data_IF_411372154575
#
_entry.id   IF_411372154575
#
_cell.length_a   1.000
_cell.length_b   1.000
_cell.length_c   1.000
_cell.angle_alpha   90.00
_cell.angle_beta   90.00
_cell.angle_gamma   90.00
#
_symmetry.space_group_name_H-M   'P 1'
#
loop_
_entity.id
_entity.type
_entity.pdbx_description
1 polymer ?
#
# COMPACT_ATOMS: atom_id res chain seq x y z
N UNK A 1 -4.69 -18.78 -1.82
CA UNK A 1 -4.01 -17.37 -2.99
C UNK A 1 -2.09 -17.87 -3.25
N UNK A 2 -1.40 -17.76 -2.38
CA UNK A 2 -0.04 -17.83 -2.55
C UNK A 2 0.38 -19.38 -2.92
N UNK A 3 -0.36 -20.34 -2.73
CA UNK A 3 -0.20 -21.92 -3.29
C UNK A 3 -0.22 -21.19 -4.91
N UNK A 4 -1.87 -20.88 -4.86
CA UNK A 4 -2.36 -20.28 -6.55
C UNK A 4 -1.49 -19.66 -6.99
N UNK A 5 -0.60 -18.84 -6.84
CA UNK A 5 0.29 -17.75 -7.61
C UNK A 5 1.52 -18.67 -7.47
N UNK A 6 1.66 -19.90 -7.08
CA UNK A 6 3.03 -20.58 -6.89
C UNK A 6 4.11 -20.23 -6.23
N UNK A 7 3.71 -18.86 -5.28
CA UNK A 7 4.58 -18.77 -3.67
C UNK A 7 4.51 -19.93 -2.94
N UNK A 8 5.16 -20.71 -2.42
CA UNK A 8 5.46 -22.04 -1.72
C UNK A 8 6.16 -21.86 -0.52
N UNK A 9 6.45 -22.79 0.22
CA UNK A 9 7.79 -22.75 1.30
C UNK A 9 8.95 -23.02 0.42
N UNK A 10 8.38 -23.68 -0.12
CA UNK A 10 9.76 -24.95 -0.75
C UNK A 10 10.35 -23.86 -2.16
N UNK A 11 9.78 -22.70 -2.52
CA UNK A 11 10.10 -22.20 -3.86
C UNK A 11 10.79 -20.71 -3.08
N UNK A 12 10.23 -20.19 -2.22
CA UNK A 12 10.42 -19.17 -1.27
C UNK A 12 11.79 -19.34 -0.31
N UNK A 13 12.02 -20.35 0.00
CA UNK A 13 13.01 -21.26 0.82
C UNK A 13 12.86 -20.07 2.46
N UNK A 14 11.45 -19.98 2.47
CA UNK A 14 11.55 -19.19 3.74
C UNK A 14 9.54 -19.57 3.82
N UNK A 15 9.57 -19.57 5.57
CA UNK A 15 8.33 -19.59 6.36
C UNK A 15 7.32 -18.75 6.01
N UNK A 16 5.95 -19.72 5.56
CA UNK A 16 5.02 -18.76 5.36
C UNK A 16 4.10 -18.65 6.27
N UNK A 17 4.06 -17.18 7.09
CA UNK A 17 3.18 -17.04 8.43
C UNK A 17 2.00 -15.91 7.88
N UNK A 18 0.46 -16.36 8.36
CA UNK A 18 -0.26 -15.88 7.68
C UNK A 18 -1.03 -15.28 9.50
N UNK A 19 -1.57 -14.26 9.83
CA UNK A 19 -2.55 -14.23 11.03
C UNK A 19 -3.25 -12.95 10.53
N UNK A 20 -4.34 -12.58 11.12
CA UNK A 20 -5.25 -11.50 11.82
C UNK A 20 -4.26 -10.80 13.25
N UNK A 21 -3.81 -11.29 14.11
CA UNK A 21 -3.39 -10.77 15.06
C UNK A 21 -2.61 -9.78 15.07
N UNK A 22 -2.60 -8.57 15.77
CA UNK A 22 -2.02 -7.30 15.36
C UNK A 22 -1.54 -6.86 17.03
N UNK A 23 -0.43 -6.08 17.31
CA UNK A 23 -0.14 -5.48 18.34
C UNK A 23 -0.13 -3.95 17.95
N UNK A 24 -0.48 -3.16 18.98
CA UNK A 24 -0.46 -1.68 19.29
C UNK A 24 1.32 -1.03 19.05
N UNK A 25 1.65 -0.69 17.87
CA UNK A 25 3.05 0.20 18.09
C UNK A 25 2.87 1.47 18.61
N UNK A 26 1.97 2.15 18.50
CA UNK A 26 2.00 3.39 19.10
C UNK A 26 0.59 3.98 18.86
N UNK A 27 0.65 5.61 19.12
CA UNK A 27 -0.81 6.34 19.00
C UNK A 27 -0.84 7.48 17.46
N UNK A 28 -1.89 7.89 17.33
CA UNK A 28 -1.53 9.06 16.46
C UNK A 28 -1.48 10.24 17.45
N UNK A 29 -1.38 11.37 17.37
CA UNK A 29 -1.78 12.85 17.73
C UNK A 29 -3.06 13.06 18.06
N UNK A 30 -4.22 12.25 17.54
CA UNK A 30 -5.34 12.37 18.44
C UNK A 30 -5.97 11.08 18.83
N UNK A 31 -4.85 10.48 19.41
CA UNK A 31 -5.11 9.15 20.29
C UNK A 31 -5.97 7.87 19.58
N UNK A 32 -5.48 7.59 18.34
CA UNK A 32 -5.77 6.85 18.07
C UNK A 32 -4.55 5.62 17.18
N UNK A 33 -4.96 4.34 18.14
CA UNK A 33 -4.69 3.15 17.97
C UNK A 33 -3.72 2.84 17.26
N UNK A 34 -2.27 2.73 16.67
CA UNK A 34 -1.67 1.79 15.36
C UNK A 34 -1.37 0.49 15.21
N UNK A 35 -2.04 0.16 14.83
CA UNK A 35 -2.52 -1.46 14.64
C UNK A 35 -0.98 -2.30 13.71
N UNK A 36 -0.13 -2.99 14.06
CA UNK A 36 1.02 -3.54 13.32
C UNK A 36 0.27 -5.58 12.79
N UNK A 37 0.79 -5.92 12.39
CA UNK A 37 0.76 -7.56 12.17
C UNK A 37 1.61 -7.85 13.30
N UNK A 38 1.09 -8.92 13.92
CA UNK A 38 2.02 -9.44 15.14
C UNK A 38 3.26 -10.02 14.95
N UNK A 39 3.37 -10.87 13.58
CA UNK A 39 4.44 -11.78 13.35
C UNK A 39 5.25 -10.80 12.33
N UNK A 40 4.86 -9.64 12.02
CA UNK A 40 5.71 -8.95 11.31
C UNK A 40 6.96 -7.69 12.33
N UNK A 41 5.92 -7.46 13.52
CA UNK A 41 6.10 -6.46 14.48
C UNK A 41 7.65 -7.31 15.91
N UNK A 42 7.22 -8.88 15.35
CA UNK A 42 8.21 -9.58 16.14
C UNK A 42 8.77 -10.01 15.65
N UNK A 43 9.71 -9.68 14.49
CA UNK A 43 10.63 -10.18 13.35
C UNK A 43 11.66 -8.84 13.78
N UNK A 44 12.78 -9.14 13.70
CA UNK A 44 13.71 -8.20 13.36
C UNK A 44 13.52 -7.12 12.61
N UNK A 45 13.67 -7.86 11.69
CA UNK A 45 13.41 -6.19 10.44
C UNK A 45 12.40 -6.62 9.83
N UNK A 46 11.35 -6.13 9.24
CA UNK A 46 10.43 -6.18 8.05
C UNK A 46 10.44 -5.76 6.73
N UNK A 47 10.49 -6.13 5.35
CA UNK A 47 10.23 -5.08 4.19
C UNK A 47 8.78 -5.40 3.93
N UNK A 48 8.28 -4.55 3.20
CA UNK A 48 6.79 -4.62 2.58
C UNK A 48 7.53 -4.21 0.93
N UNK A 49 6.71 -4.67 0.15
CA UNK A 49 6.30 -4.40 -1.51
C UNK A 49 5.14 -4.58 -1.42
N UNK A 50 5.13 -3.64 -2.32
CA UNK A 50 3.62 -2.80 -2.55
C UNK A 50 4.06 -2.19 -4.44
N UNK A 51 2.86 -2.40 -4.96
CA UNK A 51 2.37 -1.70 -6.43
C UNK A 51 2.27 0.40 -5.87
N UNK A 52 3.05 0.96 -6.63
CA UNK A 52 2.41 2.23 -6.34
C UNK A 52 1.50 2.30 -7.82
N UNK A 53 0.51 3.38 -7.35
CA UNK A 53 -0.51 3.46 -8.19
C UNK A 53 -1.94 4.22 -7.74
N UNK A 54 -2.24 4.91 -8.44
CA UNK A 54 -3.35 5.87 -7.94
C UNK A 54 -4.45 4.99 -7.22
N UNK A 55 -5.35 5.42 -6.68
CA UNK A 55 -6.25 4.64 -6.30
C UNK A 55 -7.81 5.22 -7.34
N UNK A 56 -8.54 4.10 -7.08
CA UNK A 56 -10.52 4.32 -7.85
C UNK A 56 -11.12 5.23 -7.39
N UNK A 57 -11.16 5.12 -5.87
CA UNK A 57 -12.01 6.18 -5.32
C UNK A 57 -12.08 7.17 -4.60
N UNK A 58 -10.91 7.53 -3.94
CA UNK A 58 -10.04 8.23 -3.97
C UNK A 58 -8.78 9.28 -4.50
N UNK A 59 -8.06 10.51 -4.05
CA UNK A 59 -7.38 11.24 -4.57
C UNK A 59 -7.14 11.74 -3.09
N UNK A 60 -5.00 11.78 -2.83
CA UNK A 60 -4.42 12.48 -2.34
C UNK A 60 -2.61 11.89 -2.33
N UNK A 61 -2.02 12.71 -1.60
CA UNK A 61 -1.05 12.60 -1.47
C UNK A 61 0.04 11.16 -1.29
N UNK A 62 -0.77 10.30 -0.49
CA UNK A 62 -0.32 8.84 -0.58
C UNK A 62 -2.31 8.18 -1.15
N UNK A 63 -2.08 7.23 -1.43
CA UNK A 63 -3.04 6.52 -2.88
C UNK A 63 -3.09 5.26 -2.22
N UNK A 64 -3.00 4.87 -3.67
CA UNK A 64 -2.12 2.79 -3.46
C UNK A 64 -0.41 2.85 -3.28
N UNK A 65 0.05 2.11 -2.45
CA UNK A 65 1.45 2.26 -2.40
C UNK A 65 2.13 1.89 -0.97
N UNK A 66 3.26 2.12 -0.93
CA UNK A 66 4.13 1.26 0.46
C UNK A 66 3.47 2.44 1.53
N UNK A 67 2.95 3.18 1.96
CA UNK A 67 2.16 3.88 3.12
C UNK A 67 1.05 2.99 3.30
N UNK A 68 0.23 2.36 2.21
CA UNK A 68 -1.24 2.24 1.88
C UNK A 68 -0.62 0.37 2.88
N UNK A 69 0.15 -0.04 2.28
CA UNK A 69 0.80 -1.37 2.51
C UNK A 69 1.42 -1.35 4.11
N UNK A 70 1.84 -0.59 4.40
CA UNK A 70 2.25 -0.39 5.98
C UNK A 70 0.33 -0.21 6.87
N UNK A 71 -0.44 0.69 6.64
CA UNK A 71 -1.18 1.37 7.13
C UNK A 71 -2.75 0.32 7.08
N UNK A 72 -3.06 -0.48 5.75
CA UNK A 72 -3.96 -1.18 5.99
C UNK A 72 -3.68 -3.03 5.92
N UNK A 73 -2.09 -3.32 4.86
CA UNK A 73 -1.60 -4.44 4.92
C UNK A 73 -1.03 -4.74 6.04
N UNK A 74 -0.31 -4.25 6.65
CA UNK A 74 0.29 -4.28 8.04
C UNK A 74 -0.66 -4.31 9.24
N UNK A 75 -1.56 -3.03 8.83
CA UNK A 75 -2.45 -3.04 9.93
C UNK A 75 -3.70 -4.01 10.02
N UNK A 76 -3.98 -4.79 9.11
CA UNK A 76 -4.76 -5.79 8.93
C UNK A 76 -6.14 -5.56 9.17
N UNK A 77 -6.86 -5.96 9.07
CA UNK A 77 -8.72 -5.50 9.51
C UNK A 77 -8.62 -4.73 10.60
N UNK A 78 -7.84 -4.12 11.63
CA UNK A 78 -8.56 -3.22 12.70
C UNK A 78 -7.91 -1.82 11.99
N UNK A 79 -7.00 -2.06 11.27
CA UNK A 79 -6.14 -0.49 10.66
C UNK A 79 -7.08 -0.23 9.02
N UNK A 80 -7.40 -1.47 8.45
CA UNK A 80 -8.49 -1.41 7.36
C UNK A 80 -10.12 -0.79 7.82
N UNK A 81 -10.41 -0.99 9.24
CA UNK A 81 -11.59 -0.55 9.28
C UNK A 81 -11.43 0.68 10.01
N UNK A 82 -10.50 1.38 10.49
CA UNK A 82 -10.15 2.58 10.61
C UNK A 82 -10.44 3.47 10.04
N UNK A 83 -9.75 3.44 8.68
CA UNK A 83 -9.67 4.27 7.32
C UNK A 83 -10.77 4.05 7.19
N UNK A 84 -11.53 3.14 6.79
CA UNK A 84 -12.98 3.10 5.97
C UNK A 84 -14.06 3.30 6.64
N UNK A 85 -13.96 3.32 8.38
CA UNK A 85 -14.98 3.79 8.88
C UNK A 85 -15.19 5.42 9.10
N UNK A 86 -13.87 6.00 8.68
CA UNK A 86 -14.07 7.67 8.43
C UNK A 86 -14.26 7.80 6.98
N UNK A 87 -14.61 7.19 6.23
CA UNK A 87 -15.26 7.60 4.98
C UNK A 87 -14.07 7.72 3.76
N UNK A 88 -13.77 7.89 2.84
CA UNK A 88 -12.71 7.45 1.59
C UNK A 88 -12.61 9.14 1.52
N UNK A 89 -13.45 10.37 1.81
CA UNK A 89 -12.72 11.54 1.36
C UNK A 89 -11.64 12.11 2.46
N UNK A 90 -11.34 10.70 3.92
CA UNK A 90 -10.70 11.10 4.59
C UNK A 90 -9.43 10.04 4.53
N UNK A 91 -9.71 9.43 3.88
CA UNK A 91 -8.51 8.34 3.38
C UNK A 91 -7.00 8.67 3.25
N UNK A 92 -7.03 9.54 2.44
CA UNK A 92 -5.63 10.08 2.34
C UNK A 92 -4.74 10.84 3.15
N UNK A 93 -5.65 10.80 4.33
CA UNK A 93 -5.25 12.12 5.63
C UNK A 93 -5.11 11.16 6.56
N UNK A 94 -5.57 10.04 6.77
CA UNK A 94 -5.57 9.00 7.55
C UNK A 94 -4.44 7.96 7.51
N UNK A 95 -4.21 7.61 5.86
CA UNK A 95 -2.88 6.95 5.64
C UNK A 95 -1.28 7.80 5.87
N UNK A 96 -1.86 8.87 6.23
CA UNK A 96 -0.45 10.18 6.11
C UNK A 96 -0.69 10.05 8.11
N UNK A 97 -1.46 9.78 8.48
CA UNK A 97 -1.10 9.95 9.86
C UNK A 97 -0.96 9.11 10.78
N UNK A 98 -1.43 7.74 10.15
CA UNK A 98 -1.54 6.71 10.57
C UNK A 98 0.41 5.75 9.84
N UNK A 99 0.35 6.51 8.54
CA UNK A 99 2.28 6.12 8.18
C UNK A 99 3.21 7.03 8.90
N UNK A 100 3.00 8.12 9.58
CA UNK A 100 3.79 9.20 10.31
C UNK A 100 4.34 7.90 11.65
N UNK A 101 3.57 7.30 12.30
CA UNK A 101 3.46 6.10 13.45
C UNK A 101 3.91 5.36 12.73
N UNK A 102 3.68 4.54 12.07
CA UNK A 102 4.45 3.27 11.18
C UNK A 102 6.42 3.84 10.98
N UNK A 103 6.06 5.01 10.72
CA UNK A 103 7.99 5.75 10.08
C UNK A 103 8.42 5.48 11.50
N UNK A 104 8.44 5.91 12.66
CA UNK A 104 8.63 6.95 13.79
C UNK A 104 8.81 5.16 14.75
N UNK A 105 7.58 4.44 14.59
CA UNK A 105 8.21 3.18 15.79
C UNK A 105 7.59 1.64 15.29
N UNK A 106 7.61 1.58 13.92
CA UNK A 106 7.56 0.49 13.31
C UNK A 106 8.99 0.02 13.23
N UNK A 107 9.54 -1.64 13.15
CA UNK A 107 10.26 -2.39 12.51
C UNK A 107 10.65 -2.61 11.04
N UNK A 108 10.18 -1.73 10.35
CA UNK A 108 10.08 -1.73 8.86
C UNK A 108 11.12 -1.05 8.38
N UNK A 109 12.47 -1.65 8.01
CA UNK A 109 13.64 -1.40 7.48
C UNK A 109 13.60 -0.40 6.00
N UNK A 110 12.85 -1.32 4.94
CA UNK A 110 12.31 -0.21 3.88
C UNK A 110 11.03 -0.95 3.09
N UNK A 111 11.33 -0.08 2.02
CA UNK A 111 10.03 -1.00 1.11
C UNK A 111 10.09 -0.56 -0.49
N UNK A 112 9.81 -2.19 -0.67
CA UNK A 112 10.68 -1.70 -2.77
C UNK A 112 9.04 -1.45 -3.18
N UNK A 113 9.09 -0.42 -3.97
CA UNK A 113 8.20 0.23 -4.52
C UNK A 113 8.01 0.13 -6.32
N UNK A 114 6.61 -0.28 -6.31
CA UNK A 114 6.96 -1.33 -7.43
C UNK A 114 6.04 -0.63 -8.38
N UNK A 115 6.19 0.31 -10.03
CA UNK A 115 5.39 0.63 -10.63
C UNK A 115 5.07 0.06 -12.23
N UNK A 116 3.72 -0.51 -12.61
CA UNK A 116 3.62 -1.05 -13.74
C UNK A 116 3.48 0.50 -14.80
N UNK A 117 3.69 -0.24 -16.56
CA UNK A 117 2.95 0.36 -17.63
C UNK A 117 1.71 0.58 -17.68
N UNK A 118 1.49 0.59 -18.33
CA UNK A 118 0.21 0.48 -19.49
C UNK A 118 -0.36 -0.68 -19.97
N UNK A 119 0.54 -2.03 -20.04
CA UNK A 119 0.63 -3.15 -20.29
C UNK A 119 0.25 -4.22 -18.61
N UNK A 120 0.41 -3.14 -17.48
CA UNK A 120 0.60 -4.39 -16.42
C UNK A 120 1.90 -5.11 -16.04
N UNK A 121 3.24 -4.76 -17.08
CA UNK A 121 4.74 -4.70 -16.40
C UNK A 121 5.33 -4.09 -15.97
N UNK A 122 5.33 -5.08 -14.76
CA UNK A 122 6.81 -3.91 -13.70
C UNK A 122 7.71 -3.54 -14.78
N UNK A 123 7.97 -2.10 -14.62
CA UNK A 123 8.78 -1.09 -15.53
C UNK A 123 9.44 -0.05 -15.06
N UNK A 124 9.51 0.08 -13.33
CA UNK A 124 10.41 0.64 -12.67
C UNK A 124 10.23 0.16 -11.48
N UNK A 125 11.19 -0.22 -10.38
CA UNK A 125 11.32 -0.85 -8.74
C UNK A 125 12.12 0.22 -8.05
N UNK A 126 12.14 0.62 -6.97
CA UNK A 126 12.96 1.23 -6.07
C UNK A 126 12.81 1.02 -4.78
N UNK A 127 13.84 0.42 -3.74
CA UNK A 127 13.82 0.12 -2.70
C UNK A 127 13.81 1.47 -1.68
N UNK A 128 12.95 1.89 -1.38
CA UNK A 128 13.15 3.39 -0.36
C UNK A 128 13.28 3.34 1.40
N UNK A 129 14.03 3.36 2.47
CA UNK A 129 14.38 3.53 3.59
C UNK A 129 12.91 3.95 4.31
N UNK A 130 12.72 3.27 5.52
CA UNK A 130 10.99 3.40 6.18
C UNK A 130 10.98 5.19 6.34
N UNK A 131 12.18 5.98 6.87
CA UNK A 131 12.44 7.37 6.78
C UNK A 131 12.35 8.03 6.25
N UNK A 132 12.02 7.62 4.66
CA UNK A 132 12.49 8.38 3.70
C UNK A 132 10.73 8.14 2.31
N UNK A 133 10.09 7.01 2.80
CA UNK A 133 8.92 6.56 2.14
C UNK A 133 7.89 7.75 2.08
N UNK A 134 7.33 8.62 3.51
CA UNK A 134 6.72 9.44 3.49
C UNK A 134 7.09 11.00 2.04
N UNK A 135 8.05 11.11 2.09
CA UNK A 135 8.54 11.82 0.73
C UNK A 135 8.80 11.55 -0.92
N UNK A 136 9.15 9.86 -0.17
CA UNK A 136 9.65 9.71 -1.65
C UNK A 136 8.31 9.15 -2.76
N UNK A 137 7.55 8.46 -1.90
CA UNK A 137 6.21 7.60 -2.45
C UNK A 137 5.27 8.97 -3.55
N UNK A 138 5.15 10.06 -2.66
CA UNK A 138 3.96 11.03 -4.11
C UNK A 138 4.82 11.54 -5.24
N UNK A 139 5.72 11.27 -5.26
CA UNK A 139 6.95 11.51 -6.56
C UNK A 139 7.16 10.34 -7.84
N UNK A 140 6.77 9.55 -6.60
CA UNK A 140 6.42 7.42 -7.26
C UNK A 140 4.98 7.67 -7.94
N UNK A 141 3.79 7.81 -6.98
CA UNK A 141 3.14 8.36 -7.49
C UNK A 141 2.82 9.11 -8.42
N UNK A 142 3.41 10.04 -8.93
CA UNK A 142 3.43 11.14 -10.07
C UNK A 142 3.52 10.31 -11.30
N UNK A 143 4.87 9.49 -11.06
CA UNK A 143 5.29 8.93 -11.92
C UNK A 143 4.35 7.83 -12.32
N UNK A 144 3.81 7.01 -11.93
CA UNK A 144 2.78 5.69 -11.89
C UNK A 144 1.63 6.40 -12.51
N UNK A 145 1.26 7.59 -12.27
CA UNK A 145 0.34 8.40 -12.96
C UNK A 145 0.94 8.67 -14.49
N UNK A 146 1.38 9.04 -14.61
CA UNK A 146 1.79 9.44 -16.18
C UNK A 146 2.48 8.17 -16.88
N UNK A 147 2.71 6.95 -16.37
CA UNK A 147 2.49 5.62 -16.81
C UNK A 147 0.96 5.27 -17.31
N UNK A 148 -0.15 5.40 -16.84
CA UNK A 148 -1.55 5.17 -17.03
C UNK A 148 -2.38 4.95 -18.04
N UNK A 149 -2.47 4.06 -18.72
CA UNK A 149 -3.50 3.90 -20.10
C UNK A 149 -4.55 5.32 -19.97
N UNK A 150 -4.58 5.77 -21.03
CA UNK A 150 -5.46 6.71 -21.11
C UNK A 150 -6.57 6.62 -22.61
N UNK A 151 -7.62 6.88 -22.31
CA UNK A 151 -8.65 7.28 -23.33
C UNK A 151 -8.10 8.79 -23.90
N UNK A 152 -7.77 8.36 -25.62
CA UNK A 152 -7.41 8.93 -26.50
C UNK A 152 -7.58 10.15 -27.12
N UNK A 153 -9.35 10.26 -25.93
CA UNK A 153 -10.27 11.44 -26.84
C UNK A 153 -10.81 11.91 -25.58
N UNK A 154 -10.85 13.43 -26.10
CA UNK A 154 -11.50 14.48 -25.04
C UNK A 154 -13.09 14.30 -24.50
N UNK A 155 -14.12 14.19 -25.83
CA UNK A 155 -15.04 13.78 -25.70
C UNK A 155 -15.44 12.65 -25.74
N UNK A 156 -16.63 11.65 -25.84
CA UNK A 156 -16.88 10.46 -26.05
C UNK A 156 -18.46 10.75 -25.37
N UNK A 157 -19.20 10.26 -26.43
CA UNK A 157 -21.01 10.16 -26.76
C UNK A 157 -21.02 9.06 -26.12
N UNK A 158 -20.84 7.89 -26.61
CA UNK A 158 -20.87 6.25 -25.56
C UNK A 158 -19.60 5.60 -25.59
N UNK A 159 -19.21 5.24 -24.57
CA UNK A 159 -18.16 4.02 -24.09
C UNK A 159 -18.90 3.03 -23.97
N UNK A 160 -18.58 1.66 -24.38
CA UNK A 160 -18.98 0.57 -24.30
C UNK A 160 -17.65 -0.26 -24.05
N UNK A 161 -17.92 -1.20 -22.69
CA UNK A 161 -16.95 -1.66 -21.94
C UNK A 161 -17.22 -2.62 -21.87
N UNK A 162 -16.77 -3.96 -22.78
CA UNK A 162 -17.27 -5.91 -22.34
C UNK A 162 -16.52 -5.84 -21.25
N UNK A 163 -15.81 -6.02 -20.93
CA UNK A 163 -15.12 -6.35 -19.36
C UNK A 163 -14.75 -5.10 -18.67
N UNK A 164 -14.84 -5.13 -17.76
CA UNK A 164 -14.52 -4.37 -16.39
C UNK A 164 -14.07 -4.59 -15.18
N UNK A 165 -12.52 -4.62 -15.29
CA UNK A 165 -11.28 -5.17 -13.90
C UNK A 165 -11.23 -4.42 -13.08
N UNK A 166 -10.89 -4.62 -12.01
CA UNK A 166 -10.74 -3.74 -10.44
C UNK A 166 -8.70 -4.53 -10.87
N UNK A 167 -8.30 -2.76 -11.06
CA UNK A 167 -6.97 -2.80 -11.29
C UNK A 167 -6.39 -1.83 -9.91
#
# INVERSE_FOLDING_TARGET
ILEHLGVTEEYTEAEIRASMETVIIGETEDGVPVNMDKNAASADYTVTIARIKPHCSFRGKYESGMIKMCVIGLGKQKGADYCHYQGMANMGRNLEKIGRVFRDNSNVLFSLGIIENSYDEPCFMEAIPMNEIMEREPELLEKAKALLPSIPFDNIDLLIVDEFGKN
#
